data_IF_013822848929
#
_entry.id   IF_013822848929
#
_cell.length_a   1.000
_cell.length_b   1.000
_cell.length_c   1.000
_cell.angle_alpha   90.00
_cell.angle_beta   90.00
_cell.angle_gamma   90.00
#
_symmetry.space_group_name_H-M   'P 1'
#
loop_
_entity.id
_entity.type
_entity.pdbx_description
1 polymer ?
#
# COMPACT_ATOMS: atom_id res chain seq x y z
N UNK A 1 7.33 -13.29 40.05
CA UNK A 1 7.01 -12.07 39.36
C UNK A 1 7.99 -12.12 37.84
N UNK A 2 7.66 -12.86 36.76
CA UNK A 2 8.64 -12.37 35.77
C UNK A 2 8.66 -10.95 35.40
N UNK A 3 9.32 -10.14 34.89
CA UNK A 3 9.65 -9.31 34.10
C UNK A 3 9.73 -9.24 33.04
N UNK A 4 8.35 -7.89 32.23
CA UNK A 4 8.14 -8.55 30.84
C UNK A 4 9.09 -7.42 30.41
N UNK A 5 10.19 -7.61 28.96
CA UNK A 5 11.05 -6.99 29.01
C UNK A 5 10.44 -6.11 27.01
N UNK A 6 9.99 -5.13 27.57
CA UNK A 6 9.29 -4.38 26.07
C UNK A 6 9.94 -3.91 24.95
N UNK A 7 11.58 -4.43 25.08
CA UNK A 7 12.00 -4.29 23.71
C UNK A 7 12.39 -5.56 23.31
N UNK A 8 12.18 -6.48 23.95
CA UNK A 8 12.08 -7.78 23.41
C UNK A 8 10.77 -7.89 22.32
N UNK A 9 9.57 -7.46 22.87
CA UNK A 9 7.91 -6.98 22.53
C UNK A 9 8.08 -6.05 21.34
N UNK A 10 8.62 -5.13 21.54
CA UNK A 10 9.13 -4.52 19.79
C UNK A 10 9.95 -4.98 18.65
N UNK A 11 10.88 -5.85 19.34
CA UNK A 11 11.84 -6.46 17.98
C UNK A 11 10.85 -7.43 17.38
N UNK A 12 10.02 -8.09 18.58
CA UNK A 12 9.14 -9.48 17.79
C UNK A 12 7.91 -8.51 16.75
N UNK A 13 7.43 -7.42 17.32
CA UNK A 13 6.52 -7.43 16.39
C UNK A 13 7.10 -6.47 15.01
N UNK A 14 7.97 -5.85 15.30
CA UNK A 14 8.94 -5.56 13.66
C UNK A 14 8.94 -6.60 12.89
N UNK A 15 9.50 -7.75 13.58
CA UNK A 15 9.72 -8.92 12.61
C UNK A 15 9.01 -9.34 12.12
N UNK A 16 7.68 -9.17 12.77
CA UNK A 16 6.52 -9.84 12.60
C UNK A 16 5.83 -8.43 11.28
N UNK A 17 6.29 -7.85 11.29
CA UNK A 17 5.30 -6.34 10.12
C UNK A 17 6.48 -6.56 8.98
N UNK A 18 7.47 -6.61 8.92
CA UNK A 18 8.41 -7.15 8.05
C UNK A 18 8.52 -8.26 7.18
N UNK A 19 8.45 -9.48 7.89
CA UNK A 19 8.05 -10.42 7.24
C UNK A 19 6.74 -10.37 6.24
N UNK A 20 5.41 -9.31 7.25
CA UNK A 20 4.41 -9.31 6.39
C UNK A 20 4.37 -8.27 5.16
N UNK A 21 4.74 -7.47 5.28
CA UNK A 21 5.68 -6.84 3.91
C UNK A 21 6.65 -7.83 2.89
N UNK A 22 7.31 -8.52 3.37
CA UNK A 22 7.83 -9.71 2.61
C UNK A 22 6.96 -10.91 1.84
N UNK A 23 5.86 -11.07 2.25
CA UNK A 23 5.28 -12.01 2.42
C UNK A 23 3.77 -11.66 1.46
N UNK A 24 4.06 -10.01 1.72
CA UNK A 24 2.82 -9.44 0.47
C UNK A 24 3.61 -9.13 -1.04
N UNK A 25 5.45 -9.24 -0.83
CA UNK A 25 5.61 -8.96 -2.13
C UNK A 25 6.08 -9.80 -2.86
N UNK A 26 6.16 -11.66 -1.92
CA UNK A 26 5.99 -13.05 -2.42
C UNK A 26 4.82 -12.88 -3.23
N UNK A 27 3.63 -12.79 -2.38
CA UNK A 27 2.18 -13.11 -3.17
C UNK A 27 2.14 -12.33 -4.51
N UNK A 28 2.15 -10.61 -4.57
CA UNK A 28 2.73 -9.84 -5.63
C UNK A 28 3.10 -10.60 -6.42
N UNK A 29 4.08 -10.80 -6.39
CA UNK A 29 5.43 -11.79 -7.55
C UNK A 29 4.83 -12.91 -7.83
N UNK A 30 4.31 -13.68 -6.90
CA UNK A 30 3.78 -15.32 -7.45
C UNK A 30 2.50 -14.84 -8.19
N UNK A 31 1.64 -13.81 -8.46
CA UNK A 31 0.74 -13.75 -8.78
C UNK A 31 1.37 -12.65 -10.22
N UNK A 32 2.06 -11.85 -10.43
CA UNK A 32 2.88 -10.98 -11.20
C UNK A 32 3.15 -12.29 -12.23
N UNK A 33 3.51 -13.28 -12.09
CA UNK A 33 4.68 -14.33 -12.76
C UNK A 33 3.53 -15.32 -13.18
N UNK A 34 2.40 -15.34 -12.47
CA UNK A 34 0.83 -16.51 -13.11
C UNK A 34 0.18 -15.33 -13.95
N UNK A 35 0.35 -14.33 -14.05
CA UNK A 35 -0.54 -13.86 -15.62
C UNK A 35 -0.28 -13.70 -16.63
N UNK A 36 1.41 -13.90 -16.47
CA UNK A 36 1.88 -13.75 -17.71
C UNK A 36 1.76 -15.22 -18.48
N UNK A 37 1.48 -15.32 -19.55
CA UNK A 37 2.11 -16.60 -20.52
C UNK A 37 3.54 -16.85 -20.79
N UNK A 38 3.87 -18.51 -19.95
CA UNK A 38 5.38 -18.30 -20.33
C UNK A 38 5.40 -18.69 -21.36
N UNK A 39 5.55 -17.74 -22.29
CA UNK A 39 5.99 -17.25 -23.66
C UNK A 39 6.28 -16.13 -23.80
N UNK A 40 7.60 -15.57 -23.68
CA UNK A 40 8.32 -14.40 -24.41
C UNK A 40 9.41 -14.10 -23.52
N UNK A 41 10.90 -14.32 -24.08
CA UNK A 41 11.94 -14.25 -23.57
C UNK A 41 11.88 -12.42 -23.62
N UNK A 42 11.52 -11.76 -23.39
CA UNK A 42 11.66 -10.23 -23.00
C UNK A 42 12.79 -9.51 -21.74
N UNK A 43 13.68 -8.85 -22.30
CA UNK A 43 14.27 -8.63 -21.47
C UNK A 43 13.72 -7.37 -20.64
N UNK A 44 12.38 -6.82 -20.39
CA UNK A 44 11.37 -5.94 -20.02
C UNK A 44 11.10 -6.17 -18.54
N UNK A 45 11.81 -5.24 -17.88
CA UNK A 45 11.66 -5.04 -16.28
C UNK A 45 10.37 -4.63 -16.18
N UNK A 46 9.48 -5.47 -15.17
CA UNK A 46 8.13 -4.95 -15.01
C UNK A 46 8.47 -3.79 -13.78
N UNK A 47 7.03 -2.57 -14.14
CA UNK A 47 7.30 -1.35 -13.31
C UNK A 47 6.31 -1.45 -12.38
N UNK A 48 6.66 -0.85 -11.28
CA UNK A 48 5.25 -0.44 -10.08
C UNK A 48 5.24 0.59 -9.75
N UNK A 49 4.07 1.37 -9.78
CA UNK A 49 4.35 2.36 -8.62
C UNK A 49 3.90 2.34 -7.56
N UNK A 50 4.45 2.44 -6.34
CA UNK A 50 4.02 2.82 -4.96
C UNK A 50 3.75 3.74 -4.72
N UNK A 51 2.75 4.15 -4.10
CA UNK A 51 1.94 5.62 -3.94
C UNK A 51 2.19 5.51 -1.92
N UNK A 52 2.73 6.21 -1.18
CA UNK A 52 2.53 6.51 -0.17
C UNK A 52 1.01 7.66 0.62
N UNK A 53 0.53 6.91 0.52
CA UNK A 53 -0.69 7.32 1.31
C UNK A 53 -0.54 8.90 2.27
N UNK A 54 -0.89 9.92 2.06
CA UNK A 54 -1.14 11.36 2.97
C UNK A 54 0.40 12.07 2.62
N UNK A 55 0.80 12.66 3.20
CA UNK A 55 2.07 13.36 3.14
C UNK A 55 2.07 14.79 3.33
N UNK A 56 3.15 15.59 4.25
CA UNK A 56 3.20 16.98 4.33
C UNK A 56 2.13 17.51 5.49
N UNK A 57 0.79 18.55 5.04
CA UNK A 57 0.07 18.98 5.89
C UNK A 57 -1.00 17.73 6.00
N UNK A 58 -0.88 16.87 5.58
CA UNK A 58 -2.31 15.66 5.74
C UNK A 58 -1.22 15.06 6.05
N UNK A 59 -1.39 14.47 7.52
CA UNK A 59 -1.20 13.18 8.93
C UNK A 59 -1.68 12.09 8.68
N UNK A 60 -2.89 11.98 7.48
CA UNK A 60 -3.80 11.11 7.68
C UNK A 60 -4.51 11.03 9.58
N UNK A 61 -4.45 9.42 10.01
CA UNK A 61 -5.01 9.46 11.19
C UNK A 61 -3.39 9.34 11.83
N UNK A 62 -3.95 9.63 13.21
CA UNK A 62 -2.56 9.32 14.31
C UNK A 62 -3.30 8.33 15.17
N UNK A 63 -2.13 7.70 15.32
CA UNK A 63 -2.04 6.11 16.25
C UNK A 63 -2.30 6.74 17.89
N UNK A 64 -2.88 5.81 18.62
CA UNK A 64 -2.67 5.81 20.27
C UNK A 64 -1.39 6.11 20.62
N UNK A 65 -0.32 5.87 19.76
CA UNK A 65 0.71 6.34 20.74
C UNK A 65 1.56 6.97 19.98
N UNK A 66 0.97 7.67 19.00
CA UNK A 66 1.16 9.70 18.62
C UNK A 66 1.70 9.27 17.28
N UNK A 67 1.72 8.46 16.66
CA UNK A 67 1.88 7.96 15.32
C UNK A 67 1.06 8.44 13.63
N UNK A 68 1.93 8.97 12.98
CA UNK A 68 1.08 9.44 12.43
C UNK A 68 0.87 8.98 11.06
N UNK A 69 -0.32 8.55 10.19
CA UNK A 69 -0.46 7.21 8.80
C UNK A 69 1.00 7.77 7.99
N UNK A 70 0.80 9.12 8.06
CA UNK A 70 1.78 9.93 6.64
C UNK A 70 3.36 8.65 6.34
N UNK A 71 3.45 9.13 7.94
CA UNK A 71 5.35 8.62 8.45
C UNK A 71 5.25 6.80 8.10
N UNK A 72 4.46 6.42 8.61
CA UNK A 72 3.92 4.61 8.56
C UNK A 72 4.18 4.20 7.05
N UNK A 73 3.26 4.71 6.26
CA UNK A 73 2.87 4.41 4.96
C UNK A 73 4.04 5.07 4.19
N UNK A 74 5.21 6.16 4.36
CA UNK A 74 6.23 5.96 3.77
C UNK A 74 7.30 4.94 4.03
N UNK A 75 7.27 4.81 5.39
CA UNK A 75 8.30 3.94 5.69
C UNK A 75 7.63 2.69 5.05
N UNK A 76 6.60 1.93 4.99
CA UNK A 76 6.58 0.79 4.22
C UNK A 76 6.39 0.68 2.70
N UNK A 77 6.65 1.94 2.48
CA UNK A 77 7.05 2.10 0.96
C UNK A 77 7.84 1.84 0.35
N UNK A 78 9.31 2.68 1.19
CA UNK A 78 10.18 2.59 1.09
C UNK A 78 11.05 1.15 1.25
N UNK A 79 10.61 0.43 2.20
CA UNK A 79 10.78 -1.05 2.35
C UNK A 79 10.31 -2.02 1.56
N UNK A 80 8.98 -1.53 0.83
CA UNK A 80 8.55 -2.18 -0.04
C UNK A 80 9.33 -1.96 -1.52
N UNK A 81 9.75 -0.55 -1.85
CA UNK A 81 10.75 -0.64 -2.74
C UNK A 81 11.85 -1.20 -2.87
N UNK A 82 12.46 -1.11 -1.71
CA UNK A 82 13.76 -1.90 -1.95
C UNK A 82 14.07 -3.35 -1.98
N UNK A 83 12.59 -4.40 -1.32
CA UNK A 83 12.34 -5.21 -1.66
C UNK A 83 12.09 -5.47 -2.99
N UNK A 84 11.50 -5.24 -4.04
CA UNK A 84 10.86 -5.19 -4.94
C UNK A 84 11.94 -4.85 -6.04
N UNK A 85 12.89 -3.86 -5.79
CA UNK A 85 13.71 -3.98 -6.58
C UNK A 85 14.86 -4.68 -6.67
N UNK A 86 15.03 -5.31 -5.44
CA UNK A 86 16.15 -6.77 -5.02
C UNK A 86 15.40 -7.65 -5.87
N UNK A 87 14.57 -7.52 -6.22
CA UNK A 87 13.81 -9.01 -6.90
C UNK A 87 13.50 -8.67 -8.53
N UNK A 88 14.13 -7.57 -9.04
CA UNK A 88 14.43 -7.56 -10.55
C UNK A 88 12.84 -6.16 -10.68
N UNK A 89 12.10 -5.79 -10.10
CA UNK A 89 11.67 -4.99 -10.43
C UNK A 89 12.03 -3.04 -10.60
N UNK A 90 11.60 -2.69 -11.68
CA UNK A 90 11.59 -0.79 -11.41
C UNK A 90 10.38 -0.38 -11.04
N UNK A 91 10.97 0.09 -9.57
CA UNK A 91 9.70 0.87 -8.81
C UNK A 91 9.71 2.42 -8.61
N UNK A 92 8.73 2.95 -8.84
CA UNK A 92 8.29 4.63 -9.40
C UNK A 92 8.01 4.64 -7.57
N UNK A 93 7.96 5.72 -7.64
CA UNK A 93 7.36 6.74 -5.82
C UNK A 93 6.34 7.79 -6.03
N UNK A 94 5.19 7.31 -5.87
CA UNK A 94 4.89 9.02 -6.22
C UNK A 94 5.14 9.87 -5.04
N UNK A 95 5.92 9.80 -4.00
CA UNK A 95 6.02 10.52 -2.57
C UNK A 95 7.29 9.85 -1.98
N UNK A 96 8.32 10.37 -2.11
CA UNK A 96 9.89 9.65 -1.68
C UNK A 96 10.18 10.32 -0.31
N UNK A 97 9.08 11.52 0.86
CA UNK A 97 9.93 11.94 1.96
C UNK A 97 8.93 12.43 2.54
N UNK A 98 8.85 13.29 3.33
CA UNK A 98 7.56 13.75 4.27
C UNK A 98 6.77 14.77 3.98
N UNK A 99 6.98 15.00 2.44
CA UNK A 99 6.52 15.92 2.23
C UNK A 99 5.18 16.01 1.13
N UNK A 100 4.05 17.07 0.96
CA UNK A 100 2.80 16.80 0.39
C UNK A 100 3.70 16.52 -1.08
N UNK A 101 2.79 16.19 -2.47
CA UNK A 101 2.69 16.45 -3.53
C UNK A 101 2.01 18.03 -4.02
N UNK A 102 2.51 18.95 -3.41
CA UNK A 102 1.53 20.36 -3.60
C UNK A 102 3.07 21.57 -3.14
N UNK A 103 2.65 22.68 -3.96
CA UNK A 103 3.00 24.07 -3.04
C UNK A 103 2.58 24.36 -2.30
N UNK A 104 3.40 25.52 -1.66
CA UNK A 104 2.86 27.08 -0.93
C UNK A 104 1.84 28.00 -1.78
N UNK A 105 1.84 28.03 -3.05
CA UNK A 105 0.67 28.19 -3.69
C UNK A 105 -0.15 28.08 -4.02
N UNK A 106 -0.49 27.06 -4.49
CA UNK A 106 -2.00 26.07 -3.65
C UNK A 106 -2.90 25.86 -3.07
N UNK A 107 -3.90 26.71 -3.51
CA UNK A 107 -5.08 27.63 -2.77
C UNK A 107 -5.69 26.39 -2.02
N UNK A 108 -5.58 24.40 -2.82
CA UNK A 108 -5.89 23.55 -2.40
C UNK A 108 -4.89 22.65 -2.30
N UNK A 109 -3.97 22.09 -1.08
CA UNK A 109 -3.24 21.25 -0.74
C UNK A 109 -3.49 19.96 -1.23
N UNK A 110 -4.82 19.31 -0.45
CA UNK A 110 -5.22 18.42 -1.25
C UNK A 110 -5.75 17.76 -2.41
N UNK A 111 -6.06 18.95 -3.14
CA UNK A 111 -6.67 18.58 -4.13
C UNK A 111 -5.25 18.13 -5.23
N UNK A 112 -4.17 19.53 -5.04
CA UNK A 112 -2.91 19.86 -5.94
C UNK A 112 -1.99 18.09 -5.55
N UNK A 113 -1.49 17.69 -4.14
CA UNK A 113 -1.47 16.10 -3.84
C UNK A 113 -1.96 15.42 -4.59
N UNK A 114 -3.05 15.38 -4.88
CA UNK A 114 -3.89 13.94 -5.37
C UNK A 114 -3.83 13.88 -6.81
N UNK A 115 -3.97 15.22 -7.13
CA UNK A 115 -3.85 15.66 -8.83
C UNK A 115 -2.14 15.16 -9.18
N UNK A 116 -1.34 15.38 -7.85
CA UNK A 116 -0.15 15.31 -8.82
C UNK A 116 0.56 13.76 -8.29
N UNK A 117 -0.25 13.02 -8.04
CA UNK A 117 -0.12 11.44 -7.81
C UNK A 117 -0.53 11.16 -8.78
N UNK A 118 -1.92 11.12 -9.23
CA UNK A 118 -2.56 10.92 -10.60
C UNK A 118 -1.54 11.02 -11.61
N UNK A 119 -0.98 12.27 -11.81
CA UNK A 119 -0.21 12.86 -13.10
C UNK A 119 1.10 11.63 -12.70
N UNK A 120 1.83 11.33 -11.78
CA UNK A 120 2.95 10.82 -11.76
C UNK A 120 2.32 9.18 -12.20
N UNK A 121 1.41 8.74 -11.64
CA UNK A 121 0.67 7.44 -11.83
C UNK A 121 0.75 7.02 -13.23
N UNK A 122 -0.27 7.98 -14.05
CA UNK A 122 -0.80 8.19 -15.37
C UNK A 122 0.49 8.35 -16.90
N UNK A 123 1.51 9.02 -15.66
CA UNK A 123 2.84 9.43 -16.84
C UNK A 123 3.84 7.95 -16.86
N UNK A 124 3.57 7.02 -15.85
CA UNK A 124 4.72 6.02 -15.72
C UNK A 124 4.59 4.75 -16.28
N UNK A 125 4.25 4.49 -17.25
CA UNK A 125 3.76 3.40 -17.52
C UNK A 125 3.83 2.20 -17.26
N UNK A 126 3.68 2.19 -16.28
CA UNK A 126 3.82 1.15 -14.89
C UNK A 126 2.99 -0.42 -15.18
N UNK A 127 3.15 -1.23 -14.91
CA UNK A 127 2.06 -2.42 -15.10
C UNK A 127 1.09 -2.37 -14.06
N UNK A 128 1.09 -1.87 -12.96
CA UNK A 128 0.31 -1.52 -11.59
C UNK A 128 1.03 -0.79 -10.57
N UNK A 129 -0.34 -0.26 -10.02
CA UNK A 129 -0.25 0.63 -9.09
C UNK A 129 -0.97 0.26 -7.78
N UNK A 130 0.21 0.41 -6.48
CA UNK A 130 -0.61 0.33 -5.02
C UNK A 130 0.07 1.35 -4.29
N UNK A 131 -1.06 1.90 -3.73
CA UNK A 131 -1.57 2.98 -2.79
C UNK A 131 -1.43 2.26 -1.47
N UNK A 132 -0.72 2.58 -0.64
CA UNK A 132 -0.14 2.05 0.64
C UNK A 132 -0.63 3.20 1.73
N UNK A 133 -2.04 2.15 2.13
CA UNK A 133 -2.27 3.52 3.81
C UNK A 133 -2.91 1.96 4.89
N UNK A 134 -3.22 2.96 6.12
CA UNK A 134 -3.52 2.11 7.34
C UNK A 134 -4.97 2.48 7.75
N UNK A 135 -5.47 1.70 8.09
CA UNK A 135 -6.76 1.57 8.20
C UNK A 135 -6.84 2.21 9.61
N UNK A 136 -8.21 3.00 9.63
CA UNK A 136 -8.39 3.53 11.17
C UNK A 136 -10.10 3.44 11.19
N UNK A 137 -10.59 2.30 12.03
CA UNK A 137 -11.73 2.60 12.34
C UNK A 137 -11.80 2.57 13.96
N UNK A 138 -13.39 3.34 14.39
CA UNK A 138 -13.62 3.65 15.76
C UNK A 138 -14.42 2.42 16.10
N UNK A 139 -14.84 1.29 15.50
CA UNK A 139 -15.37 0.00 16.47
C UNK A 139 -14.00 -0.80 16.31
N UNK A 140 -13.81 -1.23 17.46
CA UNK A 140 -13.02 -2.09 17.63
C UNK A 140 -13.20 -3.33 17.09
N UNK A 141 -14.41 -3.82 17.21
CA UNK A 141 -14.83 -4.88 16.41
C UNK A 141 -13.79 -5.65 14.90
N UNK A 142 -14.06 -4.17 14.21
CA UNK A 142 -13.64 -4.06 12.94
C UNK A 142 -12.36 -3.89 12.97
N UNK A 143 -11.99 -5.43 12.34
CA UNK A 143 -10.36 -5.54 12.26
C UNK A 143 -9.82 -6.04 10.85
N UNK A 144 -8.74 -6.01 10.64
CA UNK A 144 -7.85 -6.92 9.38
C UNK A 144 -7.67 -5.50 8.64
N UNK A 145 -6.99 -6.32 7.41
CA UNK A 145 -6.46 -5.40 6.22
C UNK A 145 -7.32 -5.22 5.35
N UNK A 146 -7.67 -4.51 4.31
CA UNK A 146 -8.41 -4.14 3.30
C UNK A 146 -8.04 -3.89 1.83
N UNK A 147 -8.06 -4.42 0.75
CA UNK A 147 -7.37 -3.76 -0.43
C UNK A 147 -8.86 -3.50 -1.22
N UNK A 148 -8.82 -1.90 -1.83
CA UNK A 148 -9.60 -1.70 -2.53
C UNK A 148 -9.24 -1.36 -4.00
N UNK A 149 -10.00 -1.66 -4.82
CA UNK A 149 -9.78 -1.58 -6.59
C UNK A 149 -11.03 -0.86 -7.16
N UNK A 150 -10.77 -0.47 -7.88
CA UNK A 150 -12.04 0.37 -9.30
C UNK A 150 -13.23 -0.70 -9.32
N UNK A 151 -14.34 -0.71 -9.25
CA UNK A 151 -15.30 -1.16 -9.32
C UNK A 151 -15.28 -1.78 -11.13
N UNK A 152 -14.96 -0.99 -11.51
CA UNK A 152 -15.10 -1.66 -13.13
C UNK A 152 -13.81 -1.70 -13.88
N UNK A 153 -12.84 -1.93 -12.91
CA UNK A 153 -11.06 -2.54 -13.49
C UNK A 153 -11.35 -3.76 -13.29
N UNK A 154 -10.86 -5.10 -13.97
CA UNK A 154 -11.02 -6.25 -14.15
C UNK A 154 -9.93 -6.83 -13.58
N UNK A 155 -8.45 -6.44 -14.04
CA UNK A 155 -6.88 -6.50 -14.03
C UNK A 155 -6.68 -5.49 -12.10
N UNK A 156 -7.55 -4.45 -12.10
CA UNK A 156 -7.28 -4.16 -10.66
C UNK A 156 -7.95 -5.06 -9.74
N UNK A 157 -9.03 -5.44 -9.68
CA UNK A 157 -9.62 -6.97 -9.20
C UNK A 157 -8.98 -7.57 -9.03
N UNK A 158 -8.05 -8.26 -9.57
CA UNK A 158 -7.32 -9.71 -9.68
C UNK A 158 -6.46 -8.83 -9.00
N UNK A 159 -5.37 -7.71 -9.26
CA UNK A 159 -4.48 -7.11 -8.16
C UNK A 159 -5.26 -7.14 -6.58
N UNK A 160 -5.92 -6.73 -6.28
CA UNK A 160 -6.76 -6.31 -5.08
C UNK A 160 -7.02 -7.74 -4.69
N UNK A 161 -7.21 -9.07 -5.34
CA UNK A 161 -7.55 -10.23 -5.07
C UNK A 161 -6.55 -10.74 -4.24
N UNK A 162 -5.26 -10.76 -5.35
CA UNK A 162 -4.01 -11.35 -4.97
C UNK A 162 -3.10 -10.62 -3.48
N UNK A 163 -3.46 -9.30 -3.51
CA UNK A 163 -2.68 -8.96 -2.15
C UNK A 163 -3.53 -9.20 -1.51
N UNK A 164 -5.40 -9.23 -1.14
CA UNK A 164 -5.76 -9.57 -0.13
C UNK A 164 -5.53 -10.95 0.76
N UNK A 165 -5.59 -11.70 -0.82
CA UNK A 165 -5.27 -13.49 -0.17
C UNK A 165 -4.28 -13.20 0.72
N UNK A 166 -3.05 -12.49 0.24
CA UNK A 166 -1.69 -12.31 0.67
C UNK A 166 -1.82 -11.79 2.19
N UNK A 167 -2.84 -10.91 2.30
CA UNK A 167 -2.80 -10.62 3.89
C UNK A 167 -3.23 -11.81 4.70
N UNK A 168 -4.58 -12.26 3.85
CA UNK A 168 -4.81 -13.33 4.78
C UNK A 168 -3.96 -14.22 5.09
N UNK A 169 -2.96 -15.16 4.01
CA UNK A 169 -2.22 -16.20 4.40
C UNK A 169 -0.80 -15.69 5.42
N UNK A 170 -0.65 -14.29 5.12
CA UNK A 170 0.60 -14.29 6.07
C UNK A 170 0.55 -13.24 7.01
N UNK A 171 -0.38 -12.16 6.81
CA UNK A 171 -0.74 -11.59 8.54
C UNK A 171 -1.29 -12.00 9.41
N UNK A 172 -2.43 -11.99 8.78
CA UNK A 172 -3.65 -12.54 9.93
C UNK A 172 -4.50 -13.35 8.88
N UNK A 173 -4.11 -14.59 9.18
CA UNK A 173 -5.08 -15.94 8.70
C UNK A 173 -6.95 -16.00 9.21
N UNK A 174 -6.85 -15.29 10.31
CA UNK A 174 -8.26 -14.70 10.97
C UNK A 174 -8.62 -13.56 10.14
N UNK A 175 -8.31 -12.84 9.22
CA UNK A 175 -8.94 -11.97 8.42
C UNK A 175 -9.59 -12.54 6.89
N UNK A 176 -10.81 -12.45 7.67
CA UNK A 176 -12.20 -13.05 6.50
C UNK A 176 -12.69 -12.11 5.59
N UNK A 177 -11.32 -10.74 5.51
CA UNK A 177 -12.30 -9.73 4.47
C UNK A 177 -11.63 -10.45 3.04
N UNK A 178 -12.22 -10.09 2.27
CA UNK A 178 -11.95 -10.06 1.04
C UNK A 178 -11.50 -8.66 -0.16
N UNK A 179 -10.99 -8.30 -1.04
CA UNK A 179 -11.02 -7.51 -1.87
C UNK A 179 -12.34 -7.06 -2.19
N UNK A 180 -12.44 -5.11 -1.89
CA UNK A 180 -13.59 -4.38 -2.24
C UNK A 180 -13.80 -3.53 -3.31
N UNK A 181 -14.61 -3.57 -3.90
CA UNK A 181 -14.86 -2.93 -5.17
C UNK A 181 -15.33 -1.36 -4.86
N UNK A 182 -14.76 -0.12 -5.61
CA UNK A 182 -14.90 0.67 -4.80
C UNK A 182 -15.45 2.21 -6.46
N UNK A 183 -16.23 2.76 -6.24
CA UNK A 183 -16.14 3.74 -7.43
C UNK A 183 -16.41 5.37 -6.87
N UNK A 184 -15.45 5.85 -5.71
CA UNK A 184 -15.71 7.07 -5.56
C UNK A 184 -14.39 7.03 -4.94
N UNK A 185 -13.20 6.37 -4.24
CA UNK A 185 -11.93 7.40 -3.89
C UNK A 185 -11.14 7.83 -5.10
N UNK A 186 -10.86 8.95 -5.28
CA UNK A 186 -10.71 9.63 -5.96
C UNK A 186 -9.19 9.19 -7.36
N UNK A 187 -8.26 8.39 -6.41
CA UNK A 187 -7.14 7.41 -7.31
C UNK A 187 -7.41 6.66 -8.11
N UNK A 188 -8.41 5.83 -7.28
CA UNK A 188 -9.27 4.91 -8.65
C UNK A 188 -10.21 5.37 -9.69
N UNK A 189 -10.24 6.44 -9.32
CA UNK A 189 -11.30 7.07 -10.36
C UNK A 189 -10.75 7.89 -11.53
N UNK A 190 -9.45 8.10 -11.74
CA UNK A 190 -8.27 9.10 -11.89
C UNK A 190 -7.14 8.77 -12.40
N UNK A 191 -6.98 6.94 -12.49
CA UNK A 191 -5.56 6.42 -12.73
C UNK A 191 -6.14 5.65 -14.11
N UNK A 192 -5.45 5.61 -14.84
CA UNK A 192 -5.92 4.75 -15.88
C UNK A 192 -4.76 3.14 -16.32
N UNK A 193 -4.08 3.21 -14.97
CA UNK A 193 -3.21 1.73 -14.67
C UNK A 193 -3.95 1.02 -13.67
N UNK A 194 -4.47 -0.59 -13.62
CA UNK A 194 -4.36 -1.54 -12.45
C UNK A 194 -3.71 -0.85 -11.45
N UNK A 195 -5.04 -0.05 -10.75
CA UNK A 195 -4.50 0.72 -9.46
C UNK A 195 -5.61 0.34 -7.92
N UNK A 196 -4.45 -0.12 -6.85
CA UNK A 196 -5.36 -0.29 -5.53
C UNK A 196 -4.65 0.21 -4.58
N UNK A 197 -5.89 0.40 -3.83
CA UNK A 197 -5.13 1.23 -2.48
C UNK A 197 -5.40 0.10 -1.45
N UNK A 198 -4.05 -0.39 -0.62
CA UNK A 198 -4.59 -1.68 0.10
C UNK A 198 -4.24 -0.38 1.59
N UNK A 199 -4.97 -0.84 2.43
CA UNK A 199 -5.01 -0.33 3.94
C UNK A 199 -4.25 -1.72 4.38
N UNK A 200 -3.41 -1.20 4.86
CA UNK A 200 -2.52 -2.44 5.76
C UNK A 200 -2.35 -3.16 6.93
N UNK A 201 -3.39 -2.52 7.65
CA UNK A 201 -3.65 -2.81 9.30
C UNK A 201 -3.60 -1.73 10.16
N UNK A 202 -4.04 -1.85 11.21
CA UNK A 202 -4.87 -0.98 12.21
C UNK A 202 -3.76 -0.22 13.07
N UNK A 203 -4.22 1.20 13.40
CA UNK A 203 -4.22 1.64 14.80
C UNK A 203 -5.16 1.08 15.65
N UNK A 204 -5.54 0.47 16.47
CA UNK A 204 -6.32 0.66 17.40
C UNK A 204 -6.53 1.56 18.53
N UNK A 205 -7.84 2.38 18.13
CA UNK A 205 -7.96 3.11 19.20
C UNK A 205 -8.66 2.75 20.26
N UNK A 206 -7.92 2.41 21.17
CA UNK A 206 -8.82 2.42 22.80
C UNK A 206 -9.15 3.41 23.46
#
# INVERSE_FOLDING_TARGET
MKHINFERLKKVNLNIRTAMAVLLIAAVYITAVRILPLASSTDKKRVVVLDAGHGGSDSGKISVTGSLEKNLNLSITLELKTILEDAGYEVILTRKDEDGLYTEKDRNRKIADMKERCRIINESSADVVVSIHLNSFTDPKVNGAQVFYYKHSQDGKKLAQCIQESFRDNLNPDNKRIEKSNDSYYMLLNTKLPTVIAECGFFVKR
#
